data_IF_321745067225
#
_entry.id   IF_321745067225
#
_cell.length_a   1.000
_cell.length_b   1.000
_cell.length_c   1.000
_cell.angle_alpha   90.00
_cell.angle_beta   90.00
_cell.angle_gamma   90.00
#
_symmetry.space_group_name_H-M   'P 1'
#
loop_
_entity.id
_entity.type
_entity.pdbx_description
1 polymer ?
#
# COMPACT_ATOMS: atom_id res chain seq x y z
N UNK A 1 0.50 0.12 -14.74
CA UNK A 1 -0.21 0.79 -14.98
C UNK A 1 -0.04 2.57 -15.56
N UNK A 2 -0.06 2.35 -16.79
CA UNK A 2 -0.38 4.30 -17.04
C UNK A 2 -1.13 5.01 -17.34
N UNK A 3 -0.98 6.61 -16.35
CA UNK A 3 -1.39 7.23 -16.38
C UNK A 3 -1.76 8.48 -17.47
N UNK A 4 -3.33 8.86 -17.64
CA UNK A 4 -3.14 9.85 -19.01
C UNK A 4 -2.73 11.39 -18.61
N UNK A 5 -2.28 11.79 -17.06
CA UNK A 5 -1.86 12.98 -16.93
C UNK A 5 -0.25 12.82 -16.36
N UNK A 6 -0.12 14.09 -15.67
CA UNK A 6 1.32 14.00 -14.64
C UNK A 6 1.19 13.31 -13.18
N UNK A 7 1.86 12.87 -12.60
CA UNK A 7 1.72 12.45 -11.46
C UNK A 7 3.00 12.48 -10.31
N UNK A 8 2.88 12.78 -9.24
CA UNK A 8 4.01 12.77 -8.41
C UNK A 8 4.01 11.59 -6.99
N UNK A 9 5.30 10.96 -6.82
CA UNK A 9 5.26 10.23 -5.43
C UNK A 9 5.37 10.74 -4.52
N UNK A 10 5.12 10.63 -3.50
CA UNK A 10 4.76 11.02 -1.88
C UNK A 10 6.06 10.33 -1.42
N UNK A 11 7.50 10.42 -1.59
CA UNK A 11 8.19 9.31 -1.25
C UNK A 11 8.93 10.03 0.00
N UNK A 12 8.96 9.21 0.96
CA UNK A 12 9.39 9.90 2.34
C UNK A 12 10.87 10.03 2.37
N UNK A 13 11.34 11.85 3.22
CA UNK A 13 12.49 11.88 2.65
C UNK A 13 13.09 11.20 4.11
N UNK A 14 14.80 11.19 3.83
CA UNK A 14 15.08 11.15 5.25
C UNK A 14 15.45 12.19 6.02
N UNK A 15 14.90 12.36 7.42
CA UNK A 15 14.74 13.25 8.00
C UNK A 15 15.75 13.12 9.50
N UNK A 16 16.43 11.95 9.93
CA UNK A 16 17.19 11.88 10.83
C UNK A 16 17.92 10.43 10.13
N UNK A 17 19.22 10.86 10.27
CA UNK A 17 20.14 9.50 9.25
C UNK A 17 19.97 8.22 10.54
N UNK A 18 19.17 8.57 11.56
CA UNK A 18 19.20 7.15 12.61
C UNK A 18 17.59 6.35 12.51
N UNK A 19 17.11 7.30 11.55
CA UNK A 19 15.79 6.79 11.62
C UNK A 19 15.32 6.29 10.41
N UNK A 20 14.72 5.24 10.39
CA UNK A 20 14.68 4.67 9.36
C UNK A 20 13.03 4.32 8.30
N UNK A 21 12.19 4.93 9.64
CA UNK A 21 10.94 5.01 9.64
C UNK A 21 10.30 5.98 10.05
N UNK A 22 9.32 6.98 9.34
CA UNK A 22 8.48 8.15 10.26
C UNK A 22 7.44 7.87 10.16
N UNK A 23 6.55 8.23 11.34
CA UNK A 23 5.32 7.92 11.41
C UNK A 23 4.53 9.08 10.77
N UNK A 24 3.43 8.84 9.55
CA UNK A 24 2.48 9.82 9.18
C UNK A 24 1.13 10.22 9.97
N UNK A 25 1.45 11.73 10.61
CA UNK A 25 0.13 12.20 11.19
C UNK A 25 -0.52 13.23 10.54
N UNK A 26 -1.41 13.64 11.08
CA UNK A 26 -1.86 14.80 10.50
C UNK A 26 -2.56 15.31 9.08
N UNK A 27 -3.33 14.17 8.53
CA UNK A 27 -3.12 14.08 7.29
C UNK A 27 -4.86 15.11 6.77
N UNK A 28 -4.06 16.00 5.99
CA UNK A 28 -4.68 17.13 5.99
C UNK A 28 -6.42 17.16 4.82
N UNK A 29 -6.02 15.76 3.76
CA UNK A 29 -7.13 15.67 2.90
C UNK A 29 -7.00 14.52 2.56
N UNK A 30 -7.92 14.03 1.91
CA UNK A 30 -9.43 12.78 2.15
C UNK A 30 -8.69 11.95 0.87
N UNK A 31 -8.63 11.32 0.45
CA UNK A 31 -8.67 10.24 -0.79
C UNK A 31 -9.19 11.05 -2.45
N UNK A 32 -8.62 11.40 -3.30
CA UNK A 32 -9.46 12.17 -4.37
C UNK A 32 -9.58 13.51 -4.36
N UNK A 33 -9.71 14.24 -2.66
CA UNK A 33 -9.59 15.19 -2.66
C UNK A 33 -8.20 16.45 -3.22
N UNK A 34 -8.34 17.71 -4.14
CA UNK A 34 -7.47 18.17 -4.88
C UNK A 34 -6.53 19.11 -3.14
N UNK A 35 -5.21 19.41 -3.78
CA UNK A 35 -4.64 19.90 -3.12
C UNK A 35 -3.44 20.84 -3.89
N UNK A 36 -3.06 21.60 -3.43
CA UNK A 36 -2.18 22.78 -4.44
C UNK A 36 -0.93 22.89 -3.91
N UNK A 37 0.04 23.02 -4.73
CA UNK A 37 1.51 23.11 -4.43
C UNK A 37 1.85 24.47 -3.27
N UNK A 38 2.44 24.02 -2.03
CA UNK A 38 2.75 24.10 -1.55
C UNK A 38 2.14 24.16 0.55
N UNK A 39 0.99 23.22 -0.12
CA UNK A 39 -0.13 23.21 1.19
C UNK A 39 0.63 21.97 1.51
N UNK A 40 0.01 22.10 3.35
CA UNK A 40 0.79 20.49 4.04
C UNK A 40 0.04 19.71 3.91
N UNK A 41 0.19 18.53 3.36
CA UNK A 41 -0.80 17.72 3.05
C UNK A 41 -0.70 16.90 4.41
N UNK A 42 0.55 16.46 4.92
CA UNK A 42 0.44 15.81 6.48
C UNK A 42 2.24 15.98 7.03
N UNK A 43 1.74 15.37 8.59
CA UNK A 43 3.22 15.54 8.86
C UNK A 43 4.09 14.51 8.73
N UNK A 44 5.31 14.27 9.37
CA UNK A 44 5.76 12.93 9.53
C UNK A 44 6.51 13.60 10.92
N UNK A 45 6.59 12.33 12.07
CA UNK A 45 7.04 12.20 13.15
C UNK A 45 8.08 11.55 13.29
N UNK A 46 9.28 11.46 13.77
CA UNK A 46 10.34 11.17 13.88
C UNK A 46 11.06 11.06 15.52
N UNK A 47 11.46 10.32 16.01
CA UNK A 47 11.89 10.16 17.29
C UNK A 47 12.29 11.72 17.87
N UNK A 48 13.03 12.43 17.20
CA UNK A 48 13.46 14.00 17.75
C UNK A 48 12.97 14.73 17.17
N UNK A 49 11.96 15.01 16.04
CA UNK A 49 11.57 15.94 15.34
C UNK A 49 10.06 15.54 14.75
N UNK A 50 9.15 16.32 14.33
CA UNK A 50 7.82 16.66 13.55
C UNK A 50 8.17 17.64 12.44
N UNK A 51 7.65 17.14 11.32
CA UNK A 51 8.06 18.03 9.91
C UNK A 51 6.70 18.36 9.76
N UNK A 52 6.57 19.20 8.84
CA UNK A 52 4.90 19.58 7.83
C UNK A 52 5.57 18.99 6.66
N UNK A 53 5.09 18.30 6.00
CA UNK A 53 5.28 17.90 4.92
C UNK A 53 4.16 18.35 3.47
N UNK A 54 5.02 19.89 2.92
CA UNK A 54 4.69 20.37 2.09
C UNK A 54 4.51 19.68 0.31
N UNK A 55 3.53 19.86 -0.31
CA UNK A 55 3.24 18.86 -1.69
C UNK A 55 4.08 20.37 -2.41
N UNK A 56 4.93 19.66 -3.29
CA UNK A 56 5.56 20.65 -4.55
C UNK A 56 4.68 19.99 -6.31
N UNK A 57 3.59 19.58 -5.83
CA UNK A 57 2.89 19.25 -6.89
C UNK A 57 1.24 19.62 -7.08
N UNK A 58 0.40 20.09 -7.68
CA UNK A 58 -0.24 20.40 -7.46
C UNK A 58 -1.53 19.31 -8.35
N UNK A 59 -2.28 18.72 -7.90
CA UNK A 59 -3.38 17.86 -8.03
C UNK A 59 -4.38 16.97 -7.12
N UNK A 60 -4.93 15.56 -7.51
CA UNK A 60 -5.57 14.50 -6.69
C UNK A 60 -4.90 13.74 -6.05
N UNK A 61 -5.11 14.00 -4.47
CA UNK A 61 -4.21 13.01 -3.62
C UNK A 61 -4.78 11.93 -3.76
N UNK A 62 -4.28 10.67 -3.66
CA UNK A 62 -4.29 9.36 -3.61
C UNK A 62 -2.94 9.08 -2.15
N UNK A 63 -3.45 8.39 -1.17
CA UNK A 63 -2.65 7.84 0.13
C UNK A 63 -3.03 6.30 0.33
N UNK A 64 -1.54 5.85 0.27
CA UNK A 64 -1.86 4.49 0.49
C UNK A 64 -1.36 4.23 2.12
N UNK A 65 -1.52 5.28 3.41
CA UNK A 65 -1.38 5.08 4.28
C UNK A 65 -2.34 6.08 5.33
N UNK A 66 -2.52 5.48 6.48
CA UNK A 66 -3.73 6.00 7.32
C UNK A 66 -2.85 7.31 8.71
N UNK A 67 -3.71 7.56 9.38
CA UNK A 67 -3.03 8.45 9.95
C UNK A 67 -2.34 7.57 11.48
N UNK A 68 -1.32 7.85 11.96
CA UNK A 68 -0.43 7.03 12.92
C UNK A 68 0.29 6.12 12.36
N UNK A 69 -0.24 5.39 11.00
CA UNK A 69 0.76 4.77 10.27
C UNK A 69 2.23 5.05 10.17
N UNK A 70 3.17 3.72 10.06
CA UNK A 70 4.38 4.04 9.98
C UNK A 70 4.80 3.84 8.50
N UNK A 71 6.03 4.64 7.90
CA UNK A 71 6.50 4.63 6.80
C UNK A 71 7.71 4.44 6.70
N UNK A 72 8.31 3.30 5.92
CA UNK A 72 10.19 3.47 5.53
C UNK A 72 10.46 4.74 4.71
N UNK A 73 11.62 5.18 5.23
CA UNK A 73 12.15 6.55 4.45
C UNK A 73 12.31 5.71 3.13
N UNK A 74 12.35 6.18 2.09
CA UNK A 74 12.51 6.04 0.84
C UNK A 74 10.86 5.35 0.34
N UNK A 75 10.31 4.75 0.70
CA UNK A 75 9.09 4.21 0.34
C UNK A 75 7.57 5.39 -0.04
N UNK A 76 6.95 4.79 -0.97
CA UNK A 76 5.82 6.27 -1.59
C UNK A 76 4.48 6.10 -0.25
N UNK A 77 4.41 6.92 0.60
CA UNK A 77 2.92 7.48 1.33
C UNK A 77 1.64 7.44 0.40
N UNK A 78 2.05 7.93 -0.43
CA UNK A 78 0.81 8.08 -1.77
C UNK A 78 1.29 8.65 -3.13
N UNK A 79 0.39 8.85 -3.85
CA UNK A 79 0.59 10.27 -5.23
C UNK A 79 -0.12 11.32 -5.45
N UNK A 80 -0.13 12.12 -5.99
CA UNK A 80 -0.63 12.92 -6.43
C UNK A 80 -1.24 13.12 -7.93
N UNK A 81 -1.96 13.40 -8.33
CA UNK A 81 -2.23 13.55 -10.14
C UNK A 81 -2.65 14.43 -10.58
N UNK A 82 -2.27 14.68 -11.88
CA UNK A 82 -3.06 16.15 -12.38
C UNK A 82 -4.27 15.71 -12.39
N UNK A 83 -4.52 14.48 -13.17
CA UNK A 83 -5.75 14.15 -13.29
C UNK A 83 -6.68 12.92 -12.65
N UNK A 84 -7.98 13.36 -12.33
CA UNK A 84 -8.91 12.99 -11.46
C UNK A 84 -9.30 11.07 -11.66
N UNK A 85 -9.35 11.28 -13.12
CA UNK A 85 -9.47 9.72 -13.47
C UNK A 85 -8.30 9.12 -13.34
N UNK A 86 -6.83 9.48 -13.76
CA UNK A 86 -5.68 8.83 -13.65
C UNK A 86 -6.21 8.47 -11.43
N UNK A 87 -6.40 9.55 -10.37
CA UNK A 87 -6.17 9.30 -9.02
C UNK A 87 -7.18 8.41 -8.43
N UNK A 88 -8.19 8.02 -9.48
CA UNK A 88 -9.11 7.24 -9.44
C UNK A 88 -9.30 6.08 -9.42
N UNK A 89 -8.16 5.49 -10.36
CA UNK A 89 -7.95 4.17 -11.25
C UNK A 89 -6.49 3.81 -10.09
N UNK A 90 -5.92 4.79 -9.93
CA UNK A 90 -4.79 4.15 -8.85
C UNK A 90 -5.49 4.04 -7.53
N UNK A 91 -6.43 4.29 -6.87
CA UNK A 91 -7.10 4.46 -6.02
C UNK A 91 -7.77 2.88 -5.85
N UNK A 92 -8.61 2.40 -6.83
CA UNK A 92 -9.23 1.15 -7.12
C UNK A 92 -8.35 0.18 -7.60
N UNK A 93 -7.38 0.51 -8.00
CA UNK A 93 -5.71 -0.59 -7.60
C UNK A 93 -5.42 -1.04 -6.60
N UNK A 94 -5.26 0.08 -5.36
CA UNK A 94 -4.61 0.23 -4.14
C UNK A 94 -5.92 -0.63 -3.02
N UNK A 95 -7.26 0.04 -3.48
CA UNK A 95 -7.93 -1.05 -2.77
C UNK A 95 -8.45 -2.42 -3.04
N UNK A 96 -8.13 -2.51 -4.33
CA UNK A 96 -8.37 -4.13 -4.65
C UNK A 96 -6.80 -4.85 -4.22
N UNK A 97 -5.92 -4.36 -3.83
CA UNK A 97 -4.90 -5.00 -3.34
C UNK A 97 -4.90 -5.63 -1.87
N UNK A 98 -5.21 -4.07 -1.25
CA UNK A 98 -5.78 -4.40 -0.03
C UNK A 98 -6.69 -5.50 0.51
N UNK A 99 -7.71 -5.41 -0.16
CA UNK A 99 -8.69 -6.51 -0.23
C UNK A 99 -7.85 -7.86 -0.27
N UNK A 100 -7.04 -8.04 -0.86
CA UNK A 100 -6.90 -9.36 -1.40
C UNK A 100 -6.06 -9.51 -0.23
N UNK A 101 -5.15 -8.63 0.03
CA UNK A 101 -3.96 -9.06 1.37
C UNK A 101 -4.94 -9.36 2.76
N UNK A 102 -6.38 -8.51 2.74
CA UNK A 102 -7.26 -8.97 3.85
C UNK A 102 -7.62 -10.70 3.69
N UNK A 103 -7.78 -11.28 2.45
CA UNK A 103 -8.47 -12.04 2.23
C UNK A 103 -6.81 -13.44 2.46
N UNK A 104 -6.23 -13.31 2.06
CA UNK A 104 -4.59 -13.98 2.41
C UNK A 104 -4.47 -13.68 4.29
N UNK A 105 -4.78 -12.89 4.60
CA UNK A 105 -4.75 -12.45 6.59
C UNK A 105 -5.27 -13.27 6.97
N UNK A 106 -6.54 -13.97 6.38
CA UNK A 106 -7.59 -14.50 6.97
C UNK A 106 -7.51 -15.75 7.04
N UNK A 107 -6.20 -16.37 5.73
CA UNK A 107 -6.06 -17.35 5.68
C UNK A 107 -5.11 -18.60 6.50
N UNK A 108 -5.09 -18.91 7.14
CA UNK A 108 -4.27 -19.98 7.87
C UNK A 108 -2.94 -20.68 7.30
N UNK A 109 -1.95 -20.02 6.86
CA UNK A 109 -0.99 -20.69 5.51
C UNK A 109 0.24 -20.18 6.01
N UNK A 110 1.45 -20.99 6.20
CA UNK A 110 2.60 -20.57 6.01
C UNK A 110 2.87 -20.12 4.39
N UNK A 111 4.25 -18.90 4.79
CA UNK A 111 4.84 -17.20 3.56
C UNK A 111 4.96 -18.86 2.79
N UNK A 112 5.88 -19.31 2.83
CA UNK A 112 6.46 -20.49 1.83
C UNK A 112 5.08 -20.71 0.86
N UNK A 113 3.45 -21.44 1.12
CA UNK A 113 2.57 -22.15 0.79
C UNK A 113 2.03 -20.87 0.11
N UNK A 114 1.83 -19.59 0.75
CA UNK A 114 1.36 -18.73 -0.44
C UNK A 114 1.95 -18.22 -1.22
N UNK A 115 3.33 -18.07 -1.30
CA UNK A 115 3.93 -17.81 -2.01
C UNK A 115 4.22 -19.27 -3.43
N UNK A 116 4.02 -20.31 -2.87
CA UNK A 116 4.11 -21.77 -3.67
C UNK A 116 2.65 -21.55 -4.37
N UNK A 117 1.78 -21.39 -3.64
CA UNK A 117 0.20 -20.78 -4.50
C UNK A 117 0.17 -19.79 -5.66
N UNK A 118 0.74 -19.07 -5.91
CA UNK A 118 1.15 -17.64 -6.18
C UNK A 118 1.69 -18.63 -7.67
N UNK A 119 2.54 -19.07 -7.21
CA UNK A 119 3.69 -19.89 -8.48
C UNK A 119 2.86 -20.57 -9.52
N UNK A 120 1.80 -21.30 -8.57
CA UNK A 120 0.87 -22.34 -9.39
C UNK A 120 0.11 -21.82 -9.80
N UNK A 121 -0.54 -20.68 -9.57
CA UNK A 121 -1.57 -19.74 -10.17
C UNK A 121 -2.85 -20.36 -9.30
N UNK A 122 -2.44 -21.12 -8.08
CA UNK A 122 -3.99 -21.82 -7.25
C UNK A 122 -4.05 -20.69 -5.75
N UNK A 123 -5.74 -20.57 -6.18
CA UNK A 123 -6.13 -19.67 -5.14
C UNK A 123 -6.08 -20.63 -3.94
N UNK A 124 -5.56 -19.81 -2.75
CA UNK A 124 -5.07 -20.83 -1.77
C UNK A 124 -6.39 -20.17 -0.44
N UNK A 125 -7.26 -19.13 -0.57
CA UNK A 125 -8.33 -19.16 -0.05
C UNK A 125 -9.52 -20.54 -0.33
N UNK A 126 -9.09 -21.21 -1.50
CA UNK A 126 -10.02 -22.25 -1.82
C UNK A 126 -9.59 -22.92 -1.01
N UNK A 127 -8.94 -23.85 -0.51
CA UNK A 127 -7.98 -25.04 0.08
C UNK A 127 -8.76 -24.82 1.78
N UNK A 128 -9.98 -25.93 1.80
CA UNK A 128 -10.37 -25.59 3.42
C UNK A 128 -9.26 -26.98 4.01
N UNK A 129 -8.87 -26.39 4.65
CA UNK A 129 -7.94 -27.08 6.09
C UNK A 129 -8.32 -26.85 7.32
N UNK A 130 -8.08 -27.58 8.46
CA UNK A 130 -7.91 -27.25 10.07
C UNK A 130 -6.70 -27.17 10.19
N UNK A 131 -6.30 -26.22 10.59
CA UNK A 131 -4.78 -25.98 10.73
C UNK A 131 -3.80 -25.52 9.65
N UNK A 132 -2.94 -24.99 9.73
CA UNK A 132 -1.67 -24.18 8.78
C UNK A 132 -1.58 -25.02 7.73
N UNK A 133 -2.23 -24.68 6.39
CA UNK A 133 -1.81 -24.63 4.92
C UNK A 133 -0.29 -24.93 4.70
N UNK A 134 0.09 -25.86 3.97
CA UNK A 134 1.62 -26.65 3.74
C UNK A 134 1.92 -26.33 2.04
N UNK A 135 2.78 -26.39 1.64
CA UNK A 135 3.20 -26.27 -0.16
C UNK A 135 2.86 -27.91 -0.34
N UNK A 136 2.40 -28.58 0.49
CA UNK A 136 2.36 -30.18 0.38
C UNK A 136 0.34 -29.95 0.42
N UNK A 137 -0.14 -29.06 0.78
CA UNK A 137 -1.43 -29.07 0.89
C UNK A 137 -1.90 -28.51 -0.41
N UNK A 138 -1.02 -28.08 -1.00
CA UNK A 138 -1.29 -26.93 -2.04
C UNK A 138 -1.16 -27.94 -3.57
N UNK A 139 -0.25 -28.94 -3.63
CA UNK A 139 0.22 -30.10 -4.22
C UNK A 139 -1.34 -31.19 -4.88
N UNK A 140 -1.61 -31.59 -3.19
CA UNK A 140 -3.15 -32.48 -3.21
C UNK A 140 -4.13 -31.82 -3.43
N UNK A 141 -3.84 -30.53 -3.19
CA UNK A 141 -5.54 -29.67 -4.22
C UNK A 141 -5.33 -29.56 -6.04
N UNK A 142 -4.02 -29.66 -6.34
CA UNK A 142 -3.96 -29.72 -7.75
C UNK A 142 -4.25 -30.63 -8.51
N UNK A 143 -3.57 -31.82 -7.38
CA UNK A 143 -3.76 -33.14 -7.52
C UNK A 143 -5.18 -33.75 -7.94
N UNK A 144 -6.08 -33.28 -7.37
CA UNK A 144 -7.45 -33.20 -7.13
C UNK A 144 -8.58 -32.47 -8.25
N UNK A 145 -7.49 -31.38 -8.65
CA UNK A 145 -8.60 -30.30 -9.19
C UNK A 145 -7.95 -30.33 -10.65
N UNK A 146 -7.32 -31.30 -10.95
CA UNK A 146 -6.80 -31.60 -12.83
C UNK A 146 -8.01 -31.75 -13.35
#
# INVERSE_FOLDING_TARGET
MEYKGKNKDLVIPTINVNDTKVTISDIQKEQLEYIEEGEVLYCTETSKATEDYEVDFSGYVVLFVEDLDEVEVGKSAGMIFELKEDAEACLAEFNASKEKEKKLASVNASKKAIAYAEEKGVDITLIKKNGIIKTQDIDEWIANHK
#
